data_IF_660475699057
#
_entry.id   IF_660475699057
#
_cell.length_a   1.000
_cell.length_b   1.000
_cell.length_c   1.000
_cell.angle_alpha   90.00
_cell.angle_beta   90.00
_cell.angle_gamma   90.00
#
_symmetry.space_group_name_H-M   'P 1'
#
loop_
_entity.id
_entity.type
_entity.pdbx_description
1 polymer ?
#
# COMPACT_ATOMS: atom_id res chain seq x y z
N UNK A 1 -33.29 51.01 6.83
CA UNK A 1 -32.13 50.63 6.74
C UNK A 1 -31.11 49.79 6.83
N UNK A 2 -31.22 49.47 8.28
CA UNK A 2 -29.96 48.20 8.79
C UNK A 2 -31.15 47.18 8.71
N UNK A 3 -32.60 46.49 8.44
CA UNK A 3 -33.36 45.77 8.10
C UNK A 3 -33.38 44.77 6.54
N UNK A 4 -32.18 45.37 5.54
CA UNK A 4 -32.66 45.13 4.28
C UNK A 4 -30.94 44.45 3.91
N UNK A 5 -30.09 44.96 5.11
CA UNK A 5 -28.88 44.32 4.66
C UNK A 5 -28.63 43.05 5.65
N UNK A 6 -29.42 42.46 6.24
CA UNK A 6 -29.43 41.30 7.15
C UNK A 6 -30.12 40.45 5.75
N UNK A 7 -31.06 40.75 5.59
CA UNK A 7 -31.66 39.68 4.09
C UNK A 7 -30.85 39.46 3.16
N UNK A 8 -29.89 40.29 2.33
CA UNK A 8 -29.13 40.17 1.07
C UNK A 8 -28.06 39.14 2.05
N UNK A 9 -27.47 39.90 3.08
CA UNK A 9 -26.52 38.62 3.28
C UNK A 9 -27.23 37.32 4.07
N UNK A 10 -28.24 36.95 4.45
CA UNK A 10 -28.81 35.84 4.30
C UNK A 10 -29.12 35.18 3.21
N UNK A 11 -29.62 35.52 2.22
CA UNK A 11 -29.74 35.23 0.85
C UNK A 11 -28.41 35.19 -0.08
N UNK A 12 -27.32 35.27 0.44
CA UNK A 12 -25.67 35.65 -0.32
C UNK A 12 -25.52 34.34 0.69
N UNK A 13 -25.70 33.76 1.69
CA UNK A 13 -25.16 32.58 2.43
C UNK A 13 -25.90 31.48 2.01
N UNK A 14 -27.05 31.88 1.62
CA UNK A 14 -27.56 30.39 1.20
C UNK A 14 -27.50 29.73 -0.70
N UNK A 15 -26.97 30.91 -1.54
CA UNK A 15 -26.48 30.63 -2.39
C UNK A 15 -24.95 30.16 -2.42
N UNK A 16 -24.38 30.78 -1.40
CA UNK A 16 -22.83 29.93 -1.27
C UNK A 16 -23.12 28.60 -0.61
N UNK A 17 -24.03 28.02 0.30
CA UNK A 17 -24.12 27.28 0.71
C UNK A 17 -24.51 25.74 -0.49
N UNK A 18 -25.56 25.99 -1.09
CA UNK A 18 -25.65 25.10 -2.62
C UNK A 18 -24.78 25.00 -3.32
N UNK A 19 -23.78 26.30 -3.64
CA UNK A 19 -22.47 25.95 -4.52
C UNK A 19 -21.37 25.14 -3.84
N UNK A 20 -21.28 25.51 -2.25
CA UNK A 20 -20.21 24.41 -1.35
C UNK A 20 -20.92 22.84 -1.48
N UNK A 21 -21.97 22.57 -2.04
CA UNK A 21 -22.69 20.92 -2.04
C UNK A 21 -22.45 20.65 -3.26
N UNK A 22 -22.13 21.33 -4.20
CA UNK A 22 -21.53 20.30 -5.39
C UNK A 22 -19.93 19.99 -5.71
N UNK A 23 -19.33 21.36 -5.21
CA UNK A 23 -18.07 21.54 -5.00
C UNK A 23 -17.19 20.60 -4.10
N UNK A 24 -18.23 20.30 -2.76
CA UNK A 24 -17.93 19.18 -1.62
C UNK A 24 -18.29 18.09 -2.26
N UNK A 25 -18.93 17.30 -2.78
CA UNK A 25 -19.16 16.67 -3.78
C UNK A 25 -18.33 16.21 -5.00
N UNK A 26 -17.57 16.93 -5.76
CA UNK A 26 -16.78 16.92 -6.61
C UNK A 26 -15.43 16.87 -6.27
N UNK A 27 -15.45 17.74 -4.93
CA UNK A 27 -13.84 17.05 -3.80
C UNK A 27 -13.88 16.03 -3.08
N UNK A 28 -15.39 15.75 -2.75
CA UNK A 28 -15.08 14.02 -2.08
C UNK A 28 -15.01 13.09 -3.23
N UNK A 29 -15.67 13.46 -4.33
CA UNK A 29 -15.28 12.12 -5.40
C UNK A 29 -13.87 12.27 -5.86
N UNK A 30 -13.49 12.98 -5.93
CA UNK A 30 -11.87 13.53 -6.62
C UNK A 30 -11.18 12.77 -4.92
N UNK A 31 -11.63 13.11 -3.80
CA UNK A 31 -11.12 12.27 -2.64
C UNK A 31 -10.96 10.61 -2.51
N UNK A 32 -12.35 10.37 -3.12
CA UNK A 32 -12.65 8.84 -3.05
C UNK A 32 -11.61 8.22 -3.91
N UNK A 33 -11.57 8.81 -5.14
CA UNK A 33 -10.86 8.50 -6.44
C UNK A 33 -9.64 8.39 -6.25
N UNK A 34 -8.97 9.42 -5.06
CA UNK A 34 -7.70 9.63 -4.89
C UNK A 34 -7.19 8.46 -3.66
N UNK A 35 -8.27 8.31 -3.19
CA UNK A 35 -7.85 7.17 -2.02
C UNK A 35 -8.14 5.66 -2.89
N UNK A 36 -9.08 5.52 -3.58
CA UNK A 36 -8.60 4.56 -4.32
C UNK A 36 -7.00 4.05 -5.05
N UNK A 37 -7.32 5.27 -5.76
CA UNK A 37 -5.81 4.95 -6.48
C UNK A 37 -4.54 5.16 -5.51
N UNK A 38 -4.20 5.36 -4.55
CA UNK A 38 -3.48 5.29 -3.30
C UNK A 38 -3.32 3.75 -2.49
N UNK A 39 -4.47 3.59 -2.38
CA UNK A 39 -4.84 1.91 -2.12
C UNK A 39 -4.15 0.88 -3.36
N UNK A 40 -4.55 1.32 -4.65
CA UNK A 40 -4.13 0.31 -5.38
C UNK A 40 -2.83 0.37 -5.42
N UNK A 41 -1.63 1.56 -5.75
CA UNK A 41 -0.44 1.67 -5.82
C UNK A 41 0.15 1.29 -4.69
N UNK A 42 -0.31 1.06 -3.37
CA UNK A 42 0.45 0.80 -2.15
C UNK A 42 0.02 -0.92 -2.21
N UNK A 43 -1.55 -1.70 -2.57
CA UNK A 43 -1.29 -3.21 -2.44
C UNK A 43 -0.22 -3.48 -3.96
N UNK A 44 -0.41 -2.60 -4.80
CA UNK A 44 0.81 -3.33 -6.11
C UNK A 44 2.19 -2.95 -5.82
N UNK A 45 3.05 -2.18 -4.76
CA UNK A 45 4.11 -1.88 -4.16
C UNK A 45 4.60 -3.28 -2.77
N UNK A 46 3.28 -3.11 -2.21
CA UNK A 46 3.29 -4.37 -0.82
C UNK A 46 3.61 -5.97 -2.25
N UNK A 47 2.47 -6.12 -3.26
CA UNK A 47 2.56 -7.31 -4.06
C UNK A 47 4.05 -7.58 -4.31
N UNK A 48 4.81 -6.44 -5.19
CA UNK A 48 5.86 -6.38 -5.85
C UNK A 48 6.94 -6.67 -4.80
N UNK A 49 7.24 -6.21 -3.40
CA UNK A 49 7.77 -6.45 -2.02
C UNK A 49 7.44 -7.84 -1.73
N UNK A 50 6.31 -8.39 -1.48
CA UNK A 50 6.36 -9.82 -1.11
C UNK A 50 6.67 -10.41 -1.89
N UNK A 51 6.57 -10.75 -3.14
CA UNK A 51 7.56 -11.47 -4.53
C UNK A 51 8.80 -11.49 -4.38
N UNK A 52 9.41 -10.13 -4.10
CA UNK A 52 10.93 -10.50 -3.72
C UNK A 52 11.46 -10.78 -2.15
N UNK A 53 11.24 -10.48 -1.49
CA UNK A 53 11.38 -10.91 -0.20
C UNK A 53 10.74 -12.68 -0.58
N UNK A 54 9.77 -13.03 -1.35
CA UNK A 54 9.89 -14.57 -1.61
C UNK A 54 11.16 -15.22 -2.17
N UNK A 55 11.40 -14.38 -3.41
CA UNK A 55 12.67 -14.65 -3.79
C UNK A 55 13.54 -15.02 -3.05
N UNK A 56 14.04 -14.02 -2.62
CA UNK A 56 15.29 -13.95 -2.01
C UNK A 56 15.05 -15.16 -0.70
N UNK A 57 13.80 -15.52 0.20
CA UNK A 57 14.01 -16.02 1.07
C UNK A 57 14.16 -17.96 0.17
N UNK A 58 13.57 -18.03 -0.69
CA UNK A 58 13.45 -18.90 -1.84
C UNK A 58 15.19 -19.62 -2.33
N UNK A 59 15.97 -18.11 -2.78
CA UNK A 59 17.25 -18.49 -2.85
C UNK A 59 18.25 -18.60 -1.59
N UNK A 60 17.99 -18.43 0.03
CA UNK A 60 18.81 -18.35 0.84
C UNK A 60 18.37 -19.97 1.27
N UNK A 61 16.70 -20.69 1.37
CA UNK A 61 16.58 -21.89 1.13
C UNK A 61 17.44 -22.66 0.48
N UNK A 62 17.71 -22.63 -0.95
CA UNK A 62 18.19 -23.22 -1.45
C UNK A 62 19.97 -23.42 -1.28
N UNK A 63 20.01 -22.29 -0.94
CA UNK A 63 21.94 -22.46 0.04
C UNK A 63 22.03 -22.72 0.99
N UNK A 64 21.40 -22.94 2.09
CA UNK A 64 20.98 -23.47 3.40
C UNK A 64 21.20 -25.15 2.98
N UNK A 65 19.77 -25.58 1.96
CA UNK A 65 19.92 -26.89 1.73
C UNK A 65 21.18 -27.48 1.05
N UNK A 66 21.74 -26.68 -0.36
CA UNK A 66 22.94 -27.37 -0.64
C UNK A 66 24.08 -27.53 0.37
N UNK A 67 24.60 -25.91 1.15
CA UNK A 67 24.99 -26.38 2.19
C UNK A 67 25.17 -27.53 3.33
N UNK A 68 23.64 -27.58 3.89
CA UNK A 68 23.44 -28.89 4.66
C UNK A 68 23.77 -29.88 3.96
N UNK A 69 23.67 -30.56 1.97
CA UNK A 69 23.75 -31.71 1.97
C UNK A 69 25.55 -32.00 1.78
N UNK A 70 26.08 -30.68 1.26
CA UNK A 70 27.59 -30.40 0.65
C UNK A 70 28.26 -31.46 2.59
N UNK A 71 27.95 -30.30 3.85
CA UNK A 71 28.21 -30.75 4.81
C UNK A 71 27.92 -32.26 5.45
N UNK A 72 26.64 -33.06 4.70
CA UNK A 72 26.46 -34.80 5.07
C UNK A 72 27.49 -35.74 4.00
N UNK A 73 27.51 -34.74 3.16
CA UNK A 73 28.87 -36.05 2.10
C UNK A 73 30.09 -35.95 2.83
N UNK A 74 30.65 -34.36 3.30
CA UNK A 74 31.59 -34.52 3.70
C UNK A 74 32.24 -35.52 5.17
N UNK A 75 30.98 -35.75 6.07
CA UNK A 75 30.62 -36.29 6.85
C UNK A 75 30.56 -37.91 6.66
N UNK A 76 29.77 -37.86 5.77
CA UNK A 76 29.53 -39.50 5.58
C UNK A 76 30.98 -40.20 4.81
N UNK A 77 31.52 -39.39 4.16
CA UNK A 77 33.11 -39.58 3.41
C UNK A 77 33.83 -39.65 4.77
N UNK A 78 33.67 -38.93 6.04
CA UNK A 78 34.86 -39.05 6.92
C UNK A 78 34.76 -40.76 7.66
N UNK A 79 33.37 -40.69 7.96
CA UNK A 79 32.76 -42.22 8.64
C UNK A 79 33.34 -43.32 7.46
N UNK A 80 32.97 -43.21 6.29
CA UNK A 80 33.62 -44.23 5.45
C UNK A 80 35.16 -44.24 5.48
N UNK A 81 35.89 -43.57 5.57
CA UNK A 81 37.39 -43.25 5.88
C UNK A 81 38.06 -43.68 7.22
N UNK A 82 37.51 -43.78 7.81
CA UNK A 82 37.50 -44.16 9.34
C UNK A 82 37.22 -45.78 9.92
N UNK A 83 36.92 -46.38 8.48
CA UNK A 83 36.56 -48.10 8.83
C UNK A 83 37.74 -48.67 8.13
#
# INVERSE_FOLDING_TARGET
MRKIALVAAAAGAALTLAACSAETEEAAEATAESAAADTEANVEAMEAGAEDMAADAEAELDEAGNEMAAEGEEMEAELEGEQ
#
